data_IF_838302248671
#
_entry.id   IF_838302248671
#
_cell.length_a   1.000
_cell.length_b   1.000
_cell.length_c   1.000
_cell.angle_alpha   90.00
_cell.angle_beta   90.00
_cell.angle_gamma   90.00
#
_symmetry.space_group_name_H-M   'P 1'
#
loop_
_entity.id
_entity.type
_entity.pdbx_description
1 polymer ?
#
# COMPACT_ATOMS: atom_id res chain seq x y z
N UNK A 1 -2.74 37.02 34.97
CA UNK A 1 -2.10 35.86 34.38
C UNK A 1 -3.11 34.90 33.77
N UNK A 2 -4.41 34.45 33.32
CA UNK A 2 -5.17 33.89 32.78
C UNK A 2 -5.00 33.87 31.15
N UNK A 3 -4.60 35.62 30.66
CA UNK A 3 -4.83 35.84 29.22
C UNK A 3 -3.64 35.55 28.69
N UNK A 4 -2.71 35.28 29.29
CA UNK A 4 -1.65 35.18 28.50
C UNK A 4 -1.48 32.89 28.17
N UNK A 5 -1.67 32.65 29.17
CA UNK A 5 -2.18 31.27 29.01
C UNK A 5 -3.40 30.48 27.48
N UNK A 6 -4.19 31.49 28.04
CA UNK A 6 -5.37 31.24 26.19
C UNK A 6 -4.59 31.36 25.44
N UNK A 7 -3.55 32.72 24.86
CA UNK A 7 -2.73 33.10 23.94
C UNK A 7 -2.17 32.27 23.29
N UNK A 8 -1.52 31.28 24.32
CA UNK A 8 -0.25 30.28 24.04
C UNK A 8 -1.19 29.08 23.73
N UNK A 9 -2.49 28.62 24.38
CA UNK A 9 -2.74 27.59 23.93
C UNK A 9 -3.75 27.65 22.38
N UNK A 10 -3.92 29.10 21.67
CA UNK A 10 -4.76 29.21 20.45
C UNK A 10 -3.78 29.00 19.04
N UNK A 11 -2.31 29.15 20.11
CA UNK A 11 -1.27 29.11 18.90
C UNK A 11 -0.56 27.70 18.62
N UNK A 12 -1.00 26.96 19.87
CA UNK A 12 -0.52 25.44 19.58
C UNK A 12 -1.89 25.05 18.90
N UNK A 13 -2.65 25.53 19.43
CA UNK A 13 -4.45 24.71 18.42
C UNK A 13 -4.01 25.37 16.81
N UNK A 14 -3.30 26.44 16.16
CA UNK A 14 -3.39 27.14 15.38
C UNK A 14 -1.88 26.17 14.56
N UNK A 15 -0.84 25.66 15.25
CA UNK A 15 0.63 25.35 14.98
C UNK A 15 -0.36 23.85 14.62
N UNK A 16 -1.04 23.14 15.39
CA UNK A 16 -1.65 21.56 14.91
C UNK A 16 -2.45 21.59 13.70
N UNK A 17 -3.19 22.52 13.79
CA UNK A 17 -4.23 23.03 12.51
C UNK A 17 -3.01 22.57 11.13
N UNK A 18 -2.28 23.92 11.02
CA UNK A 18 -1.46 24.57 9.85
C UNK A 18 -0.28 22.63 9.28
N UNK A 19 -0.04 21.91 10.60
CA UNK A 19 0.43 21.07 10.51
C UNK A 19 -0.16 19.79 9.90
N UNK A 20 -1.37 19.51 10.33
CA UNK A 20 -2.39 18.44 9.66
C UNK A 20 -2.56 19.22 8.18
N UNK A 21 -2.84 20.31 8.26
CA UNK A 21 -2.83 20.95 6.54
C UNK A 21 -1.45 20.50 5.66
N UNK A 22 -0.67 21.00 5.91
CA UNK A 22 0.80 20.95 5.66
C UNK A 22 0.65 18.91 5.02
N UNK A 23 0.72 18.32 6.15
CA UNK A 23 0.59 16.93 5.67
C UNK A 23 0.12 16.70 4.49
N UNK A 24 -1.84 16.73 4.59
CA UNK A 24 -2.84 16.59 3.48
C UNK A 24 -1.94 17.02 2.27
N UNK A 25 -1.28 18.31 2.22
CA UNK A 25 -1.02 18.65 0.82
C UNK A 25 0.41 17.94 0.32
N UNK A 26 1.22 17.69 1.32
CA UNK A 26 2.47 16.53 1.28
C UNK A 26 2.12 15.24 0.58
N UNK A 27 1.09 14.92 1.45
CA UNK A 27 0.42 13.53 1.08
C UNK A 27 -0.36 13.28 -0.64
N UNK A 28 -1.12 14.93 -0.89
CA UNK A 28 -1.23 14.61 -2.34
C UNK A 28 -0.53 15.05 -3.30
N UNK A 29 0.81 15.27 -3.02
CA UNK A 29 1.66 15.94 -4.11
C UNK A 29 2.66 14.31 -4.20
N UNK A 30 2.81 13.67 -3.45
CA UNK A 30 3.48 12.38 -3.61
C UNK A 30 3.06 11.70 -4.40
N UNK A 31 1.21 11.42 -3.64
CA UNK A 31 0.58 10.30 -4.56
C UNK A 31 0.44 10.78 -6.48
N UNK A 32 0.67 12.30 -6.89
CA UNK A 32 0.25 12.42 -7.92
C UNK A 32 1.97 12.44 -8.46
N UNK A 33 3.10 12.08 -7.60
CA UNK A 33 4.38 11.29 -8.29
C UNK A 33 4.24 9.60 -7.81
N UNK A 34 3.55 9.12 -8.00
CA UNK A 34 3.92 7.65 -7.89
C UNK A 34 4.67 7.31 -6.64
N UNK A 35 5.26 8.28 -5.50
CA UNK A 35 5.78 7.59 -4.63
C UNK A 35 5.02 7.42 -3.07
N UNK A 36 4.85 6.07 -2.59
CA UNK A 36 4.15 5.52 -1.74
C UNK A 36 4.98 5.71 -0.51
N UNK A 37 4.26 6.89 0.49
CA UNK A 37 5.08 6.36 1.65
C UNK A 37 4.20 7.03 3.32
N UNK A 38 4.19 6.05 3.80
CA UNK A 38 3.59 6.47 5.22
C UNK A 38 4.09 7.22 6.11
N UNK A 39 4.24 8.51 5.75
CA UNK A 39 4.81 10.06 6.54
C UNK A 39 4.55 10.19 7.88
N UNK A 40 5.38 10.79 8.46
CA UNK A 40 5.12 10.80 10.11
C UNK A 40 5.08 12.41 10.44
N UNK A 41 4.40 12.94 10.23
CA UNK A 41 4.44 14.89 10.48
C UNK A 41 5.41 15.25 11.47
N UNK A 42 5.65 14.75 12.40
CA UNK A 42 6.28 15.31 13.39
C UNK A 42 6.93 14.22 14.63
N UNK A 43 8.92 13.54 14.20
CA UNK A 43 9.08 12.20 14.61
C UNK A 43 9.37 12.60 16.05
N UNK A 44 9.21 14.05 16.41
CA UNK A 44 9.64 14.19 17.91
C UNK A 44 8.59 13.82 18.88
N UNK A 45 7.55 13.44 18.24
CA UNK A 45 6.15 12.86 19.03
C UNK A 45 6.55 11.23 19.31
N UNK A 46 7.54 10.71 18.29
CA UNK A 46 8.00 9.13 18.50
C UNK A 46 9.18 9.09 19.88
N UNK A 47 9.45 10.25 20.43
CA UNK A 47 10.56 10.13 21.29
C UNK A 47 10.39 10.05 23.00
N UNK A 48 9.39 11.22 22.67
CA UNK A 48 8.94 11.95 24.32
C UNK A 48 7.51 12.11 24.58
N UNK A 49 6.16 11.23 23.89
CA UNK A 49 5.27 10.80 24.75
C UNK A 49 5.23 10.21 25.65
N UNK A 50 3.86 10.98 26.65
CA UNK A 50 3.05 9.72 26.98
C UNK A 50 2.02 9.03 26.59
N UNK A 51 1.90 7.61 27.04
CA UNK A 51 0.32 7.34 26.48
C UNK A 51 -0.69 7.65 27.10
N UNK A 52 -0.85 8.26 28.23
CA UNK A 52 -1.81 8.72 29.29
C UNK A 52 -1.74 10.64 28.54
N UNK A 53 -1.24 10.92 27.78
CA UNK A 53 -1.64 12.29 27.14
C UNK A 53 -2.89 12.12 26.24
N UNK A 54 -3.99 12.39 26.57
CA UNK A 54 -5.05 12.54 25.59
C UNK A 54 -4.62 13.23 24.09
N UNK A 55 -3.90 14.34 23.92
CA UNK A 55 -3.31 15.01 23.17
C UNK A 55 -2.41 14.15 22.62
N UNK A 56 -1.10 13.53 22.88
CA UNK A 56 -0.46 12.77 22.33
C UNK A 56 -1.12 11.38 21.44
N UNK A 57 -2.25 10.67 21.77
CA UNK A 57 -2.94 9.65 21.53
C UNK A 57 -3.88 10.37 20.26
N UNK A 58 -4.54 11.25 20.59
CA UNK A 58 -5.39 11.95 19.52
C UNK A 58 -4.61 13.03 18.05
N UNK A 59 -2.99 12.76 18.40
CA UNK A 59 -2.29 12.98 17.26
C UNK A 59 -1.48 11.84 16.43
N UNK A 60 -1.86 10.32 16.80
CA UNK A 60 -1.57 9.51 16.82
C UNK A 60 -2.71 8.75 15.98
N UNK A 61 -3.82 8.70 16.63
CA UNK A 61 -5.36 8.54 15.84
C UNK A 61 -5.41 9.07 14.49
N UNK A 62 -4.71 10.80 14.58
CA UNK A 62 -5.18 11.05 12.89
C UNK A 62 -4.35 10.83 12.16
N UNK A 63 -2.76 10.34 12.61
CA UNK A 63 -1.80 9.96 12.00
C UNK A 63 -2.54 8.59 11.10
N UNK A 64 -3.16 7.48 11.64
CA UNK A 64 -3.23 6.39 11.29
C UNK A 64 -4.84 6.76 10.62
N UNK A 65 -5.52 7.95 10.88
CA UNK A 65 -6.54 8.02 10.07
C UNK A 65 -5.93 8.73 8.73
N UNK A 66 -4.66 9.50 8.71
CA UNK A 66 -4.75 9.38 7.51
C UNK A 66 -4.12 8.54 6.40
N UNK A 67 -3.10 7.72 7.06
CA UNK A 67 -2.48 6.67 6.31
C UNK A 67 -3.90 5.61 5.86
N UNK A 68 -4.90 5.11 6.75
CA UNK A 68 -6.03 4.58 6.14
C UNK A 68 -6.66 4.88 5.25
N UNK A 69 -6.82 6.17 4.95
CA UNK A 69 -7.33 6.86 3.63
C UNK A 69 -5.83 6.88 2.46
N UNK A 70 -5.22 7.13 2.91
CA UNK A 70 -4.13 7.01 1.61
C UNK A 70 -3.70 5.18 1.30
N UNK A 71 -4.10 4.36 1.87
CA UNK A 71 -3.77 3.33 1.76
C UNK A 71 -5.03 2.82 1.03
N UNK A 72 -6.06 2.90 1.00
CA UNK A 72 -7.40 2.71 0.46
C UNK A 72 -7.30 3.20 -1.00
N UNK A 73 -7.07 4.48 -0.90
CA UNK A 73 -6.76 5.34 -1.94
C UNK A 73 -5.87 4.47 -3.00
N UNK A 74 -5.01 4.24 -2.50
CA UNK A 74 -3.81 3.33 -3.30
C UNK A 74 -4.20 1.83 -3.81
N UNK A 75 -4.70 1.54 -2.96
CA UNK A 75 -5.41 -0.43 -3.04
C UNK A 75 -6.48 0.14 -3.98
N UNK A 76 -7.47 1.07 -4.15
CA UNK A 76 -8.07 1.40 -5.25
C UNK A 76 -7.62 1.84 -6.40
N UNK A 77 -6.33 2.02 -6.10
CA UNK A 77 -5.74 2.39 -7.87
C UNK A 77 -4.95 1.16 -7.93
N UNK A 78 -4.37 0.25 -7.19
CA UNK A 78 -4.35 -1.08 -8.09
C UNK A 78 -5.03 -1.91 -8.39
N UNK A 79 -6.50 -2.18 -7.75
CA UNK A 79 -7.54 -2.94 -7.96
C UNK A 79 -8.06 -2.22 -9.01
N UNK A 80 -7.76 -1.37 -9.74
CA UNK A 80 -8.69 -0.50 -11.01
C UNK A 80 -7.50 -0.52 -12.13
N UNK A 81 -6.10 -1.47 -11.86
CA UNK A 81 -5.28 -1.37 -13.07
C UNK A 81 -5.68 -2.48 -13.62
N UNK A 82 -5.42 -1.78 -14.82
CA UNK A 82 -5.73 -3.24 -15.98
C UNK A 82 -4.58 -3.28 -16.69
N UNK A 83 -4.41 -4.00 -17.53
CA UNK A 83 -3.13 -4.65 -18.23
C UNK A 83 -3.36 -3.07 -19.81
N UNK A 84 -2.82 -2.61 -20.17
CA UNK A 84 -3.41 -1.99 -20.98
C UNK A 84 -2.97 -2.25 -22.59
N UNK A 85 -1.73 -3.94 -22.83
CA UNK A 85 -1.90 -4.26 -23.83
C UNK A 85 -2.04 -5.52 -23.96
N UNK A 86 -2.92 -6.02 -24.53
CA UNK A 86 -3.79 -7.97 -24.37
C UNK A 86 -2.34 -8.81 -25.03
N UNK A 87 -1.05 -8.30 -24.90
CA UNK A 87 -0.29 -9.17 -24.96
C UNK A 87 0.16 -10.37 -23.72
N UNK A 88 -0.51 -12.02 -24.24
CA UNK A 88 -0.05 -12.56 -22.93
C UNK A 88 0.78 -13.02 -22.20
N UNK A 89 2.50 -12.13 -22.42
CA UNK A 89 3.38 -11.68 -21.55
C UNK A 89 3.09 -10.19 -20.84
N UNK A 90 2.50 -9.29 -21.44
CA UNK A 90 1.86 -7.96 -20.86
C UNK A 90 1.25 -8.47 -19.55
N UNK A 91 0.57 -9.45 -19.21
CA UNK A 91 -0.36 -9.95 -18.13
C UNK A 91 0.57 -10.89 -17.19
N UNK A 92 2.15 -11.35 -17.23
CA UNK A 92 2.76 -11.92 -16.91
C UNK A 92 3.33 -10.43 -16.13
N UNK A 93 3.98 -9.94 -16.18
CA UNK A 93 4.72 -8.48 -16.21
C UNK A 93 3.73 -7.86 -15.23
N UNK A 94 2.65 -7.27 -15.66
CA UNK A 94 1.63 -7.06 -14.78
C UNK A 94 1.65 -7.80 -13.43
N UNK A 95 1.35 -8.88 -13.60
CA UNK A 95 0.98 -10.00 -11.68
C UNK A 95 2.16 -9.69 -11.14
N UNK A 96 3.29 -10.06 -11.70
CA UNK A 96 4.53 -9.45 -11.62
C UNK A 96 4.77 -7.87 -10.67
N UNK A 97 4.54 -7.05 -11.19
CA UNK A 97 4.62 -5.52 -10.80
C UNK A 97 3.57 -5.33 -9.65
N UNK A 98 2.22 -5.85 -9.78
CA UNK A 98 1.40 -5.60 -8.69
C UNK A 98 1.84 -6.66 -7.58
N UNK A 99 2.33 -7.28 -7.10
CA UNK A 99 3.23 -7.92 -6.31
C UNK A 99 4.38 -7.31 -5.93
N UNK A 100 5.19 -6.47 -6.50
CA UNK A 100 5.85 -6.16 -5.92
C UNK A 100 5.77 -4.28 -5.70
N UNK A 101 4.33 -3.79 -6.12
CA UNK A 101 4.25 -2.75 -5.16
C UNK A 101 3.11 -3.09 -4.27
N UNK A 102 2.43 -4.40 -3.92
CA UNK A 102 1.84 -4.39 -3.07
C UNK A 102 2.82 -4.59 -1.41
N UNK A 103 3.81 -5.44 -2.53
CA UNK A 103 5.26 -5.85 -1.00
C UNK A 103 5.83 -4.74 -0.39
N UNK A 104 5.60 -3.64 -1.83
CA UNK A 104 6.19 -1.93 -1.12
C UNK A 104 5.67 -1.11 0.12
N UNK A 105 4.37 -1.89 -0.57
CA UNK A 105 3.44 -0.46 0.51
C UNK A 105 2.93 -1.67 2.22
N UNK A 106 3.22 -2.62 1.96
CA UNK A 106 3.43 -3.76 3.21
C UNK A 106 4.62 -3.63 3.85
N UNK A 107 5.84 -3.55 3.30
CA UNK A 107 6.61 -2.72 3.73
C UNK A 107 6.60 -1.49 4.25
N UNK A 108 6.03 -0.38 4.10
CA UNK A 108 5.86 1.11 4.66
C UNK A 108 5.50 0.93 5.83
N UNK A 109 4.42 -0.25 6.11
CA UNK A 109 3.71 -0.58 7.10
C UNK A 109 4.27 -1.20 8.15
N UNK A 110 5.69 -1.84 7.85
CA UNK A 110 6.87 -2.39 8.56
C UNK A 110 7.21 -1.92 8.91
N UNK A 111 7.43 -0.40 8.64
CA UNK A 111 8.54 0.36 9.26
C UNK A 111 8.82 0.74 10.55
N UNK A 112 9.69 1.09 11.07
CA UNK A 112 9.88 0.97 12.87
C UNK A 112 9.02 1.94 13.68
N UNK A 113 9.46 2.93 12.44
CA UNK A 113 8.24 4.39 13.47
C UNK A 113 6.84 4.18 12.98
N UNK A 114 6.53 3.28 12.35
CA UNK A 114 4.88 3.18 11.94
C UNK A 114 4.67 2.21 13.16
N UNK A 115 5.38 1.26 12.93
CA UNK A 115 4.90 0.02 14.24
C UNK A 115 5.19 0.85 15.81
N UNK A 116 5.85 1.63 15.50
CA UNK A 116 6.06 2.26 17.00
C UNK A 116 4.32 2.69 18.12
N UNK A 117 3.94 3.76 16.69
CA UNK A 117 2.91 4.79 16.95
C UNK A 117 1.41 3.78 16.77
N UNK A 118 1.60 2.25 16.19
CA UNK A 118 0.95 1.31 15.76
C UNK A 118 0.74 0.28 17.78
N UNK A 119 1.89 0.48 18.19
CA UNK A 119 2.47 -0.65 19.41
C UNK A 119 1.40 0.92 20.70
N UNK A 120 1.65 2.21 20.40
CA UNK A 120 1.08 2.83 21.32
C UNK A 120 -0.67 3.19 21.39
N UNK A 121 -0.86 2.64 20.15
CA UNK A 121 -2.52 2.55 19.81
C UNK A 121 -2.58 1.52 20.24
N UNK A 122 -2.25 0.42 20.18
CA UNK A 122 -2.50 -1.12 20.60
C UNK A 122 -2.98 -0.88 22.05
N UNK A 123 -1.64 -0.74 22.48
CA UNK A 123 -1.67 -0.80 24.23
C UNK A 123 -2.68 0.27 25.05
N UNK A 124 -3.15 1.19 24.17
CA UNK A 124 -4.53 1.62 24.96
C UNK A 124 -5.65 0.82 24.04
N UNK A 125 -6.04 -0.21 23.35
CA UNK A 125 -6.99 -0.49 22.53
C UNK A 125 -7.51 0.23 21.82
N UNK A 126 -7.10 1.05 21.33
CA UNK A 126 -7.80 2.46 20.19
C UNK A 126 -8.41 1.37 19.19
N UNK A 127 -9.61 2.12 19.02
CA UNK A 127 -10.21 1.89 17.70
C UNK A 127 -10.22 2.19 16.45
N UNK A 128 -9.59 3.13 16.51
CA UNK A 128 -8.39 3.82 14.86
C UNK A 128 -7.51 2.67 14.77
N UNK A 129 -7.32 1.86 15.21
CA UNK A 129 -6.32 0.62 14.53
C UNK A 129 -6.93 -0.81 13.39
N UNK A 130 -8.17 -0.58 13.62
CA UNK A 130 -9.21 -1.37 12.70
C UNK A 130 -9.55 -1.56 11.69
N UNK A 131 -9.30 0.00 10.72
CA UNK A 131 -9.10 0.14 9.63
C UNK A 131 -8.18 0.21 9.06
N UNK A 132 -6.50 0.23 9.52
CA UNK A 132 -5.50 0.21 9.21
C UNK A 132 -5.58 -1.23 9.51
N UNK A 133 -6.17 -2.25 10.19
CA UNK A 133 -5.84 -3.47 10.54
C UNK A 133 -6.20 -4.28 9.03
N UNK A 134 -7.59 -4.06 8.83
CA UNK A 134 -8.62 -4.82 7.67
C UNK A 134 -7.63 -4.41 6.20
N UNK A 135 -7.45 -3.26 5.91
CA UNK A 135 -6.25 -3.23 4.72
C UNK A 135 -5.58 -3.83 4.43
N UNK A 136 -4.65 -3.86 6.03
CA UNK A 136 -3.30 -5.06 5.95
C UNK A 136 -3.52 -6.17 5.62
N UNK A 137 -4.82 -6.61 5.97
CA UNK A 137 -5.06 -7.64 5.52
C UNK A 137 -5.65 -8.34 4.34
N UNK A 138 -6.53 -6.87 4.22
CA UNK A 138 -6.63 -7.35 2.57
C UNK A 138 -5.31 -6.67 1.60
N UNK A 139 -4.42 -6.12 1.66
CA UNK A 139 -3.15 -6.41 1.23
C UNK A 139 -2.35 -7.71 0.97
N UNK A 140 -2.51 -7.92 2.19
CA UNK A 140 -1.98 -9.96 2.37
C UNK A 140 -2.83 -10.61 1.10
N UNK A 141 -4.15 -10.53 1.50
CA UNK A 141 -4.78 -11.61 0.54
C UNK A 141 -4.33 -11.32 -0.99
N UNK A 142 -4.55 -9.84 -1.33
CA UNK A 142 -4.28 -9.40 -2.80
C UNK A 142 -2.30 -9.47 -3.17
N UNK A 143 -1.95 -10.13 -2.43
CA UNK A 143 -0.23 -9.85 -2.68
C UNK A 143 -0.43 -11.72 -2.94
N UNK A 144 -1.14 -12.52 -1.75
CA UNK A 144 -1.37 -13.81 -2.26
C UNK A 144 -1.50 -14.22 -3.85
N UNK A 145 -2.65 -13.55 -3.76
CA UNK A 145 -3.37 -14.09 -5.60
C UNK A 145 -2.50 -13.73 -6.14
N UNK A 146 -1.87 -12.25 -6.25
CA UNK A 146 -0.89 -11.72 -7.24
C UNK A 146 0.61 -12.53 -7.60
N UNK A 147 0.81 -13.07 -6.49
CA UNK A 147 2.03 -14.11 -6.70
C UNK A 147 2.00 -15.46 -6.91
N UNK A 148 0.43 -16.07 -6.81
CA UNK A 148 0.08 -17.03 -7.40
C UNK A 148 -0.31 -17.02 -8.93
N UNK A 149 -1.17 -16.13 -9.61
CA UNK A 149 -1.05 -15.56 -10.76
C UNK A 149 0.59 -15.81 -11.44
N UNK A 150 1.06 -14.71 -10.74
CA UNK A 150 2.47 -15.05 -11.66
C UNK A 150 3.11 -16.17 -11.31
N UNK A 151 2.97 -17.28 -10.77
CA UNK A 151 3.93 -18.55 -10.31
C UNK A 151 2.99 -19.33 -11.45
N UNK A 152 1.84 -19.32 -11.59
CA UNK A 152 1.40 -19.72 -12.79
C UNK A 152 1.33 -19.87 -13.78
N UNK A 153 1.49 -18.07 -14.07
CA UNK A 153 1.80 -17.74 -15.61
C UNK A 153 3.35 -17.78 -15.66
N UNK A 154 3.90 -17.86 -15.42
CA UNK A 154 5.24 -18.32 -15.55
C UNK A 154 5.44 -20.09 -15.59
N UNK A 155 4.81 -20.86 -15.85
CA UNK A 155 4.80 -22.30 -16.00
C UNK A 155 4.80 -22.52 -17.33
N UNK A 156 3.70 -20.91 -18.06
CA UNK A 156 3.43 -21.20 -19.71
C UNK A 156 4.39 -19.91 -20.60
N UNK A 157 5.07 -19.27 -19.42
CA UNK A 157 5.84 -18.17 -20.28
C UNK A 157 6.95 -18.57 -21.44
N UNK A 158 7.73 -19.53 -21.40
CA UNK A 158 8.74 -20.38 -22.31
C UNK A 158 7.75 -20.78 -23.73
N UNK A 159 6.15 -20.74 -23.71
CA UNK A 159 5.72 -21.16 -24.65
C UNK A 159 5.13 -20.02 -25.29
N UNK A 160 4.77 -19.10 -24.18
CA UNK A 160 4.08 -17.81 -24.86
C UNK A 160 5.15 -17.08 -25.36
N UNK A 161 6.71 -17.03 -25.18
CA UNK A 161 7.27 -16.43 -25.95
C UNK A 161 7.79 -16.68 -27.34
N UNK A 162 7.66 -18.23 -27.31
CA UNK A 162 7.93 -19.09 -28.61
C UNK A 162 7.01 -18.67 -29.40
N UNK A 163 5.49 -18.42 -29.06
CA UNK A 163 4.43 -18.10 -29.99
C UNK A 163 4.39 -16.57 -30.07
N UNK A 164 5.35 -15.72 -29.89
CA UNK A 164 5.68 -14.47 -30.24
C UNK A 164 6.57 -14.19 -31.62
N UNK A 165 7.46 -15.29 -30.76
CA UNK A 165 8.85 -14.78 -31.87
C UNK A 165 8.58 -15.86 -33.06
N UNK A 166 8.41 -17.31 -32.89
CA UNK A 166 7.88 -18.40 -34.23
C UNK A 166 7.17 -18.00 -34.98
N UNK A 167 7.51 -18.45 -36.50
CA UNK A 167 6.99 -17.82 -37.77
C UNK A 167 6.60 -19.24 -38.43
N UNK A 168 7.09 -19.98 -38.10
CA UNK A 168 6.67 -21.71 -38.32
C UNK A 168 5.40 -22.04 -37.41
N UNK A 169 4.40 -22.12 -38.47
CA UNK A 169 2.96 -22.57 -37.78
C UNK A 169 2.98 -24.01 -37.67
N UNK A 170 3.59 -24.66 -38.51
CA UNK A 170 3.59 -26.35 -37.55
C UNK A 170 4.69 -26.72 -36.25
N UNK A 171 5.16 -25.19 -35.99
CA UNK A 171 6.05 -25.46 -34.73
C UNK A 171 4.75 -25.02 -33.31
N UNK A 172 4.44 -23.83 -33.70
CA UNK A 172 2.92 -23.33 -33.03
C UNK A 172 1.90 -24.22 -32.69
N UNK A 173 1.15 -25.25 -33.44
CA UNK A 173 1.00 -26.34 -33.63
C UNK A 173 1.37 -27.55 -32.54
N UNK A 174 2.11 -27.93 -32.59
CA UNK A 174 3.04 -28.86 -32.41
C UNK A 174 3.02 -28.55 -30.24
N UNK A 175 3.20 -26.91 -29.87
CA UNK A 175 3.17 -26.53 -29.00
C UNK A 175 1.93 -26.69 -28.23
N UNK A 176 0.63 -26.36 -29.01
CA UNK A 176 -0.75 -25.91 -28.21
C UNK A 176 -0.76 -26.96 -27.12
N UNK A 177 -1.24 -28.31 -27.06
CA UNK A 177 -1.45 -28.92 -26.55
C UNK A 177 -0.75 -28.67 -25.32
N UNK A 178 0.55 -28.81 -25.21
CA UNK A 178 0.94 -28.30 -23.57
C UNK A 178 0.85 -27.03 -23.20
N UNK A 179 0.44 -25.87 -23.74
CA UNK A 179 0.03 -24.82 -23.69
C UNK A 179 -1.18 -24.73 -22.84
N UNK A 180 -1.88 -25.41 -23.81
CA UNK A 180 -4.00 -25.39 -23.36
C UNK A 180 -3.84 -26.67 -22.14
N UNK A 181 -2.91 -27.82 -21.72
CA UNK A 181 -2.52 -28.30 -20.37
C UNK A 181 -2.12 -27.15 -19.30
N UNK A 182 -1.04 -26.23 -19.59
CA UNK A 182 -0.80 -25.06 -18.41
C UNK A 182 -2.15 -24.58 -18.36
N UNK A 183 -3.16 -23.81 -19.19
CA UNK A 183 -3.93 -23.01 -19.12
C UNK A 183 -4.85 -24.09 -18.42
N UNK A 184 -4.93 -24.99 -18.38
CA UNK A 184 -6.02 -25.93 -17.54
C UNK A 184 -5.64 -25.94 -16.49
N UNK A 185 -4.60 -25.89 -16.10
CA UNK A 185 -4.36 -26.04 -14.60
C UNK A 185 -4.03 -24.65 -13.94
N UNK A 186 -4.70 -23.46 -14.72
CA UNK A 186 -4.76 -22.08 -13.92
C UNK A 186 -5.97 -22.10 -13.91
N UNK A 187 -7.00 -22.10 -14.68
CA UNK A 187 -8.03 -22.45 -14.32
C UNK A 187 -9.39 -23.34 -13.64
#
# INVERSE_FOLDING_TARGET
MSSSNETLTQRDQLQLGLNRFRLHIKSTLRQMQGEFNLTIPNRDLLVSGDETDEEYVENFEFIVYNWERILQEEMNNELNRRVLNSSPLAELEFWHERSIRITSILEQMKKDDVMKIIRVLTNIDSPSLSGFNNIKLQLQSYLLEATDNYKFLLTIDRHLKILQMEKSFQTIIHMLPNLMQGLKTIW
#
